data_IF_275463457150
#
_entry.id   IF_275463457150
#
_cell.length_a   1.000
_cell.length_b   1.000
_cell.length_c   1.000
_cell.angle_alpha   90.00
_cell.angle_beta   90.00
_cell.angle_gamma   90.00
#
_symmetry.space_group_name_H-M   'P 1'
#
loop_
_entity.id
_entity.type
_entity.pdbx_description
1 polymer ?
#
# COMPACT_ATOMS: atom_id res chain seq x y z
N UNK A 1 39.55 3.55 18.60
CA UNK A 1 38.50 3.08 18.58
C UNK A 1 37.62 3.72 18.17
N UNK A 2 36.87 3.83 16.39
CA UNK A 2 35.68 4.02 16.28
C UNK A 2 35.07 3.33 16.01
N UNK A 3 33.77 3.38 16.37
CA UNK A 3 32.84 2.28 16.29
C UNK A 3 32.12 3.08 15.16
N UNK A 4 32.68 2.48 13.66
CA UNK A 4 31.70 2.58 12.84
C UNK A 4 31.04 1.55 12.74
N UNK A 5 29.66 1.36 13.20
CA UNK A 5 28.74 0.22 12.80
C UNK A 5 28.21 1.01 11.78
N UNK A 6 28.48 0.49 10.44
CA UNK A 6 27.74 0.25 9.40
C UNK A 6 26.13 1.20 9.62
N UNK A 7 26.05 1.70 9.29
CA UNK A 7 24.76 2.55 9.02
C UNK A 7 23.93 1.30 8.49
N UNK A 8 23.16 0.37 9.00
CA UNK A 8 22.27 -0.73 8.26
C UNK A 8 20.91 -0.30 7.35
N UNK A 9 21.23 0.07 6.10
CA UNK A 9 20.00 0.54 5.23
C UNK A 9 19.34 -0.49 4.88
N UNK A 10 18.16 -0.51 5.99
CA UNK A 10 17.16 -1.61 5.21
C UNK A 10 17.12 -1.46 4.24
N UNK A 11 17.45 -1.35 3.11
CA UNK A 11 16.79 -1.43 2.03
C UNK A 11 15.67 -2.48 1.58
N UNK A 12 14.62 -2.51 2.26
CA UNK A 12 13.94 -3.82 1.91
C UNK A 12 13.62 -3.26 -0.06
N UNK A 13 13.98 -4.55 -0.36
CA UNK A 13 13.33 -4.17 -1.59
C UNK A 13 12.12 -4.52 -1.59
N UNK A 14 11.71 -3.19 -1.92
CA UNK A 14 10.46 -2.90 -2.22
C UNK A 14 9.84 -3.56 -3.78
N UNK A 15 9.25 -4.52 -3.39
CA UNK A 15 8.50 -5.70 -4.28
C UNK A 15 6.63 -5.61 -3.96
N UNK A 16 5.93 -4.83 -4.24
CA UNK A 16 4.75 -5.04 -3.75
C UNK A 16 3.95 -6.11 -3.74
N UNK A 17 3.76 -6.89 -5.07
CA UNK A 17 4.08 -7.99 -5.12
C UNK A 17 3.94 -9.01 -4.24
N UNK A 18 5.39 -9.57 -4.09
CA UNK A 18 6.27 -10.09 -2.69
C UNK A 18 4.90 -9.54 -1.30
N UNK A 19 5.03 -8.22 -1.47
CA UNK A 19 4.46 -7.87 0.22
C UNK A 19 2.70 -8.24 0.13
N UNK A 20 1.98 -8.12 -0.99
CA UNK A 20 0.81 -8.54 -0.85
C UNK A 20 0.54 -10.14 -0.94
N UNK A 21 1.30 -10.94 -1.81
CA UNK A 21 1.35 -12.17 -1.35
C UNK A 21 1.95 -12.85 -0.10
N UNK A 22 2.42 -12.20 0.56
CA UNK A 22 3.12 -12.36 2.36
C UNK A 22 1.89 -11.99 2.85
N UNK A 23 0.81 -10.77 2.70
CA UNK A 23 0.18 -10.38 3.46
C UNK A 23 -1.30 -11.35 3.16
N UNK A 24 -1.31 -12.25 2.07
CA UNK A 24 -2.66 -13.07 2.18
C UNK A 24 -1.90 -14.50 2.19
N UNK A 25 -0.82 -14.54 2.61
CA UNK A 25 -0.11 -15.89 3.18
C UNK A 25 -0.08 -16.91 1.84
N UNK A 26 0.49 -16.59 0.84
CA UNK A 26 0.32 -17.09 -0.72
C UNK A 26 1.86 -17.36 -1.23
N UNK A 27 2.43 -18.80 -1.05
CA UNK A 27 3.93 -18.82 -1.33
C UNK A 27 4.02 -19.29 -2.76
N UNK A 28 3.03 -19.03 -3.31
CA UNK A 28 3.08 -20.01 -4.88
C UNK A 28 2.88 -19.00 -6.27
N UNK A 29 2.65 -19.05 -7.53
CA UNK A 29 3.04 -17.93 -8.17
C UNK A 29 2.05 -18.16 -9.39
N UNK A 30 1.08 -19.10 -9.21
CA UNK A 30 -0.27 -19.46 -10.11
C UNK A 30 -1.22 -18.57 -9.86
N UNK A 31 -1.26 -17.59 -8.70
CA UNK A 31 -1.72 -16.72 -8.51
C UNK A 31 -1.44 -15.34 -9.13
N UNK A 32 -0.36 -15.33 -9.14
CA UNK A 32 0.48 -13.74 -9.34
C UNK A 32 -0.31 -12.71 -10.45
N UNK A 33 -0.94 -13.80 -11.86
CA UNK A 33 -1.80 -12.51 -12.39
C UNK A 33 -3.34 -12.23 -11.52
N UNK A 34 -3.48 -12.93 -10.61
CA UNK A 34 -4.80 -12.55 -10.55
C UNK A 34 -4.48 -11.39 -9.01
N UNK A 35 -3.04 -11.60 -8.40
CA UNK A 35 -3.23 -10.42 -7.53
C UNK A 35 -2.75 -9.02 -8.45
N UNK A 36 -1.93 -9.25 -9.13
CA UNK A 36 -1.43 -7.96 -9.65
C UNK A 36 -2.67 -7.19 -10.62
N UNK A 37 -4.00 -7.73 -10.95
CA UNK A 37 -4.84 -7.22 -11.08
C UNK A 37 -5.54 -6.56 -9.89
N UNK A 38 -5.58 -7.27 -8.94
CA UNK A 38 -6.21 -6.55 -7.50
C UNK A 38 -5.10 -5.31 -7.35
N UNK A 39 -3.95 -5.60 -7.21
CA UNK A 39 -2.73 -4.09 -6.96
C UNK A 39 -3.04 -3.48 -7.72
N UNK A 40 -3.12 -3.68 -9.37
CA UNK A 40 -3.92 -2.08 -10.03
C UNK A 40 -4.94 -1.57 -9.53
N UNK A 41 -6.17 -2.68 -9.59
CA UNK A 41 -7.66 -1.96 -8.81
C UNK A 41 -6.79 -1.04 -7.81
N UNK A 42 -6.44 -1.81 -6.83
CA UNK A 42 -6.47 -1.24 -5.41
C UNK A 42 -5.35 0.44 -5.62
N UNK A 43 -4.18 0.05 -5.66
CA UNK A 43 -3.65 1.39 -6.55
C UNK A 43 -4.33 1.93 -6.93
N UNK A 44 -5.16 2.27 -8.17
CA UNK A 44 -6.07 2.99 -8.87
C UNK A 44 -6.86 3.64 -7.73
N UNK A 45 -7.72 2.93 -7.04
CA UNK A 45 -8.69 3.61 -6.41
C UNK A 45 -7.56 4.43 -5.19
N UNK A 46 -7.03 4.00 -4.63
CA UNK A 46 -6.00 4.69 -3.53
C UNK A 46 -5.84 6.28 -4.54
N UNK A 47 -5.18 6.32 -5.10
CA UNK A 47 -4.96 7.24 -6.34
C UNK A 47 -6.11 7.99 -6.60
N UNK A 48 -7.03 7.36 -6.74
CA UNK A 48 -8.44 8.54 -7.39
C UNK A 48 -9.09 8.97 -6.02
N UNK A 49 -8.95 8.27 -5.30
CA UNK A 49 -9.66 8.41 -3.80
C UNK A 49 -8.92 9.93 -3.38
N UNK A 50 -7.39 10.32 -3.21
CA UNK A 50 -6.83 10.89 -2.66
C UNK A 50 -6.37 12.09 -3.89
N UNK A 51 -7.24 12.07 -5.19
CA UNK A 51 -6.67 12.60 -6.01
C UNK A 51 -5.29 12.86 -6.90
N UNK A 52 -4.07 12.21 -6.71
CA UNK A 52 -3.22 12.37 -6.90
C UNK A 52 -2.57 10.60 -7.26
N UNK A 53 -1.13 10.36 -7.73
CA UNK A 53 -0.32 9.33 -7.94
C UNK A 53 0.81 9.39 -6.83
N UNK A 54 0.87 8.13 -5.94
CA UNK A 54 1.14 8.26 -4.72
C UNK A 54 2.43 7.43 -4.86
N UNK A 55 3.49 7.77 -5.19
CA UNK A 55 4.49 6.61 -4.42
C UNK A 55 4.42 5.63 -3.37
N UNK A 56 4.20 4.54 -3.76
CA UNK A 56 3.72 3.62 -2.68
C UNK A 56 5.27 3.04 -2.10
N UNK A 57 7.07 3.26 -2.34
CA UNK A 57 8.04 3.05 -2.31
C UNK A 57 8.16 3.95 -1.24
N UNK A 58 8.34 4.73 -1.37
CA UNK A 58 8.21 6.29 0.31
C UNK A 58 6.97 6.49 1.06
N UNK A 59 5.68 6.37 0.69
CA UNK A 59 4.19 6.71 1.31
C UNK A 59 3.72 4.93 1.89
N UNK A 60 4.39 4.69 3.10
CA UNK A 60 4.36 3.67 3.80
C UNK A 60 2.55 3.31 3.96
N UNK A 61 1.94 4.70 4.71
CA UNK A 61 0.54 4.53 4.65
C UNK A 61 -0.51 4.48 3.49
N UNK A 62 0.24 4.92 2.58
CA UNK A 62 -0.82 4.51 1.35
C UNK A 62 -0.32 3.07 0.87
N UNK A 63 0.66 2.65 0.92
CA UNK A 63 1.30 0.96 0.80
C UNK A 63 0.22 -0.14 1.32
N UNK A 64 0.21 0.94 3.33
CA UNK A 64 -0.54 -0.24 3.75
C UNK A 64 -2.09 -0.16 3.62
N UNK A 65 -2.51 0.51 3.10
CA UNK A 65 -4.06 1.08 2.77
C UNK A 65 -4.55 0.19 1.11
N UNK A 66 -3.55 0.05 0.44
CA UNK A 66 -3.94 -0.65 -0.71
C UNK A 66 -3.67 -1.90 -0.45
N UNK A 67 -2.59 -2.27 0.42
CA UNK A 67 -2.24 -3.65 0.75
C UNK A 67 -3.53 -4.56 1.13
N UNK A 68 -4.07 -3.36 2.76
CA UNK A 68 -5.51 -4.02 2.97
C UNK A 68 -6.85 -3.71 2.46
N UNK A 69 -6.67 -3.01 1.32
CA UNK A 69 -8.11 -2.90 0.33
C UNK A 69 -8.14 -4.24 -0.52
N UNK A 70 -6.75 -4.72 -0.41
CA UNK A 70 -6.29 -6.07 -1.69
C UNK A 70 -7.32 -7.34 -0.52
N UNK A 71 -6.65 -7.22 0.59
CA UNK A 71 -7.03 -8.45 1.83
C UNK A 71 -8.74 -8.17 1.87
N UNK A 72 -9.18 -7.22 1.23
CA UNK A 72 -10.37 -7.28 1.62
C UNK A 72 -11.50 -7.96 0.25
N UNK A 73 -10.72 -7.24 -1.03
CA UNK A 73 -11.22 -7.60 -2.20
C UNK A 73 -10.79 -9.20 -2.12
N UNK A 74 -10.31 -9.80 -1.79
CA UNK A 74 -9.56 -11.02 -2.10
C UNK A 74 -10.36 -12.35 -1.29
N UNK A 75 -10.58 -11.83 0.15
CA UNK A 75 -11.65 -12.48 1.13
C UNK A 75 -13.03 -11.79 0.69
N UNK A 76 -13.18 -11.36 -0.13
CA UNK A 76 -15.28 -11.16 -0.97
C UNK A 76 -15.60 -10.15 0.09
N UNK A 77 -15.04 -9.53 0.68
CA UNK A 77 -15.04 -8.11 1.74
C UNK A 77 -15.18 -6.68 1.75
N UNK A 78 -14.71 -6.31 0.36
CA UNK A 78 -14.52 -5.26 -0.45
C UNK A 78 -15.62 -4.54 0.32
N UNK A 79 -16.69 -4.43 -0.02
CA UNK A 79 -17.75 -3.83 1.00
C UNK A 79 -17.49 -3.04 2.29
N UNK A 80 -16.78 -4.01 3.49
CA UNK A 80 -16.51 -3.37 4.08
C UNK A 80 -15.21 -2.46 4.64
N UNK A 81 -14.30 -2.08 3.27
CA UNK A 81 -13.34 -1.85 3.70
C UNK A 81 -13.14 -0.12 4.21
N UNK A 82 -14.02 0.44 3.10
CA UNK A 82 -14.13 1.99 3.29
C UNK A 82 -14.34 2.05 4.80
N UNK A 83 -15.32 1.59 5.37
CA UNK A 83 -16.24 1.68 6.79
C UNK A 83 -15.05 1.20 7.69
N UNK A 84 -13.40 0.17 7.93
CA UNK A 84 -13.04 -0.18 8.35
C UNK A 84 -11.76 0.66 8.73
N UNK A 85 -11.67 0.85 7.53
CA UNK A 85 -10.28 2.05 7.11
C UNK A 85 -10.80 3.77 7.39
N UNK A 86 -12.05 3.64 7.33
CA UNK A 86 -12.70 5.55 7.07
C UNK A 86 -11.56 6.15 7.73
N UNK A 87 -11.09 6.35 9.13
CA UNK A 87 -9.62 7.33 9.80
C UNK A 87 -8.58 7.48 9.21
N UNK A 88 -8.29 5.97 8.80
CA UNK A 88 -6.86 6.11 7.98
C UNK A 88 -6.90 6.68 6.76
N UNK A 89 -7.86 6.58 6.00
CA UNK A 89 -8.22 6.69 4.50
C UNK A 89 -8.51 8.24 4.65
N UNK A 90 -8.88 8.99 5.57
CA UNK A 90 -9.46 10.55 5.96
C UNK A 90 -8.13 10.80 6.30
N UNK A 91 -7.10 10.39 7.07
CA UNK A 91 -5.96 11.04 7.06
C UNK A 91 -4.86 10.93 6.10
N UNK A 92 -5.33 10.13 4.93
CA UNK A 92 -3.96 10.29 4.10
C UNK A 92 -4.83 11.26 2.81
N UNK A 93 -6.02 11.29 2.49
CA UNK A 93 -6.81 12.59 1.73
C UNK A 93 -6.09 13.91 2.27
N UNK A 94 -6.03 13.98 4.08
CA UNK A 94 -5.99 15.45 4.27
C UNK A 94 -4.33 15.73 4.35
N UNK A 95 -3.49 14.85 4.49
CA UNK A 95 -2.18 14.91 4.27
C UNK A 95 -1.76 15.19 2.99
N UNK A 96 -2.78 14.38 1.89
CA UNK A 96 -1.92 14.46 0.18
C UNK A 96 -2.48 16.15 0.01
N UNK A 97 -4.35 16.51 0.02
CA UNK A 97 -4.24 17.73 0.17
C UNK A 97 -3.92 19.11 1.05
N UNK A 98 -2.99 18.45 1.88
CA UNK A 98 -2.45 19.87 3.00
C UNK A 98 -0.62 19.69 1.77
N UNK A 99 -0.04 18.14 1.31
CA UNK A 99 0.99 18.63 0.51
C UNK A 99 0.83 19.36 -0.84
N UNK A 100 -0.09 19.01 -1.50
CA UNK A 100 -0.15 19.61 -2.88
C UNK A 100 -0.98 21.07 -2.67
N UNK A 101 -1.04 21.89 -1.62
CA UNK A 101 -1.27 22.84 -1.48
C UNK A 101 0.12 24.23 -1.02
N UNK A 102 0.86 23.42 -0.31
CA UNK A 102 2.16 24.25 -0.29
C UNK A 102 3.42 24.23 -1.49
N UNK A 103 3.04 23.68 -2.54
CA UNK A 103 3.20 24.28 -3.96
C UNK A 103 2.90 25.04 -4.71
#
# INVERSE_FOLDING_TARGET
MENNQSEVTLVSPFDLLDEVKEALAITWDEEDNNIIKLIDRSVYYINDLVGAELDLKVNLSARELVINRIRYEYNNALDQYETNFYQPLSRLILHVALKEREV
#
